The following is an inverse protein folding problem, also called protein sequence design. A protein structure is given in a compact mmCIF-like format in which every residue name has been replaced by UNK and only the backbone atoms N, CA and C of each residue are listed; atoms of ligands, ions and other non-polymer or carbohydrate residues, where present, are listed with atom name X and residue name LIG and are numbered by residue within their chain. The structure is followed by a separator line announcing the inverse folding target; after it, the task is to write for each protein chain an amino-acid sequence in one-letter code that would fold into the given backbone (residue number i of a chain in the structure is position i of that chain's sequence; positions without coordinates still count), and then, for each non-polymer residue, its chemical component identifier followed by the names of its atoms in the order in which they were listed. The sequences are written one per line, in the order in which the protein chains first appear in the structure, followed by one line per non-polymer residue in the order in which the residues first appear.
data_IF_245447623452
#
_entry.id   IF_245447623452
#
_cell.length_a   1.000
_cell.length_b   1.000
_cell.length_c   1.000
_cell.angle_alpha   90.00
_cell.angle_beta   90.00
_cell.angle_gamma   90.00
#
_symmetry.space_group_name_H-M   'P 1'
#
loop_
_entity.id
_entity.type
_entity.pdbx_description
1 polymer ?
#
# COMPACT_ATOMS: atom_id res chain seq x y z
N UNK A 1 -5.98 0.93 30.90
CA UNK A 1 -5.56 -0.36 31.93
C UNK A 1 -5.55 -1.71 31.86
N UNK A 2 -4.70 -2.31 31.62
CA UNK A 2 -4.59 -3.92 31.67
C UNK A 2 -4.28 -4.29 32.96
N UNK A 3 -6.10 -4.87 33.76
CA UNK A 3 -5.74 -5.14 35.15
C UNK A 3 -5.71 -6.25 34.98
N UNK A 4 -4.43 -7.18 35.31
CA UNK A 4 -3.95 -8.53 35.66
C UNK A 4 -3.95 -8.39 37.10
N UNK A 5 -3.97 -9.51 37.55
CA UNK A 5 -4.51 -9.89 38.92
C UNK A 5 -2.86 -9.83 39.56
N UNK A 6 -2.32 -8.90 39.97
CA UNK A 6 -0.94 -8.57 40.74
C UNK A 6 0.21 -9.56 41.23
N UNK A 7 0.70 -10.57 39.76
CA UNK A 7 1.24 -11.42 39.55
C UNK A 7 2.61 -11.09 38.40
N UNK A 8 3.82 -11.28 38.40
CA UNK A 8 4.87 -10.23 37.57
C UNK A 8 4.70 -10.97 36.57
N UNK A 9 4.58 -10.60 35.04
CA UNK A 9 4.54 -10.97 33.57
C UNK A 9 5.91 -10.78 33.11
N UNK A 10 7.02 -12.51 33.51
CA UNK A 10 7.97 -12.36 32.91
C UNK A 10 8.41 -12.08 31.31
N UNK A 11 9.32 -12.27 30.77
CA UNK A 11 10.10 -12.66 29.80
C UNK A 11 9.42 -13.88 29.16
N UNK A 12 9.20 -14.92 29.87
CA UNK A 12 8.72 -15.98 28.86
C UNK A 12 7.52 -15.79 28.44
N UNK A 13 6.32 -14.82 29.55
CA UNK A 13 5.09 -14.64 28.93
C UNK A 13 5.21 -13.49 27.71
N UNK A 14 5.72 -13.10 28.29
CA UNK A 14 5.85 -11.54 27.19
C UNK A 14 6.07 -12.04 25.47
N UNK A 15 7.26 -12.93 25.69
CA UNK A 15 7.86 -13.17 24.53
C UNK A 15 6.49 -14.33 23.84
N UNK A 16 6.01 -15.05 24.54
CA UNK A 16 4.98 -16.20 24.11
C UNK A 16 3.45 -15.36 23.55
N UNK A 17 3.66 -13.76 24.84
CA UNK A 17 1.69 -13.43 24.44
C UNK A 17 2.23 -12.83 22.83
N UNK A 18 3.67 -12.34 22.41
CA UNK A 18 3.59 -11.66 21.41
C UNK A 18 4.17 -12.39 20.11
N UNK A 19 4.31 -13.96 20.46
CA UNK A 19 4.05 -14.94 19.42
C UNK A 19 3.18 -14.93 18.79
N UNK A 20 1.84 -15.15 19.65
CA UNK A 20 0.25 -15.37 20.11
C UNK A 20 -0.44 -13.89 19.46
N UNK A 21 0.05 -12.94 19.41
CA UNK A 21 -0.61 -11.99 19.10
C UNK A 21 -0.39 -11.38 17.47
N UNK A 22 0.96 -11.55 17.16
CA UNK A 22 1.69 -11.87 15.90
C UNK A 22 0.76 -13.00 14.97
N UNK A 23 0.66 -14.23 15.72
CA UNK A 23 0.23 -15.41 14.58
C UNK A 23 -1.25 -15.30 14.62
N UNK A 24 -2.21 -14.82 15.69
CA UNK A 24 -3.38 -14.25 15.54
C UNK A 24 -3.83 -12.99 14.75
N UNK A 25 -2.96 -12.11 14.55
CA UNK A 25 -2.90 -11.29 13.25
C UNK A 25 -2.95 -11.63 11.85
N UNK A 26 -1.83 -12.53 11.61
CA UNK A 26 -1.38 -13.08 10.46
C UNK A 26 -2.03 -14.25 10.10
N UNK A 27 -3.05 -14.65 10.82
CA UNK A 27 -3.96 -15.98 10.28
C UNK A 27 -5.44 -15.11 10.43
N UNK A 28 -5.60 -14.33 11.03
CA UNK A 28 -6.85 -13.39 11.28
C UNK A 28 -7.98 -12.24 10.82
N UNK A 29 -6.87 -11.34 10.29
CA UNK A 29 -6.87 -9.99 9.28
C UNK A 29 -5.73 -9.66 8.65
N UNK A 30 -6.25 -8.94 7.81
CA UNK A 30 -4.97 -8.18 7.13
C UNK A 30 -3.97 -7.03 7.18
N UNK A 31 -3.47 -7.41 8.03
CA UNK A 31 -2.11 -6.55 8.95
C UNK A 31 -1.29 -6.70 8.45
N UNK A 32 -0.65 -5.81 8.61
CA UNK A 32 0.91 -5.48 8.53
C UNK A 32 1.63 -5.78 9.85
N UNK A 33 2.63 -6.30 9.89
CA UNK A 33 3.61 -6.91 11.21
C UNK A 33 4.92 -5.65 11.45
N UNK A 34 5.35 -4.45 11.33
CA UNK A 34 6.81 -4.36 11.91
C UNK A 34 7.35 -4.97 13.05
N UNK A 35 7.98 -6.32 12.68
CA UNK A 35 8.47 -7.31 13.78
C UNK A 35 9.87 -7.52 13.19
N UNK A 36 10.78 -6.58 14.02
CA UNK A 36 12.39 -6.56 13.41
C UNK A 36 13.03 -8.38 13.57
N UNK A 37 12.47 -9.06 14.66
CA UNK A 37 12.82 -9.82 15.17
C UNK A 37 11.45 -11.04 15.04
N UNK A 38 11.84 -12.00 14.82
CA UNK A 38 10.52 -13.18 15.06
C UNK A 38 10.56 -13.90 16.21
N UNK A 39 10.10 -14.19 17.83
CA UNK A 39 9.96 -14.64 18.75
C UNK A 39 9.94 -15.82 18.73
N UNK A 40 11.32 -17.00 19.56
CA UNK A 40 10.94 -18.11 19.97
C UNK A 40 10.62 -18.41 21.13
N UNK A 41 9.27 -18.23 21.15
CA UNK A 41 8.88 -18.43 22.89
C UNK A 41 9.63 -19.83 23.68
N UNK A 42 9.99 -19.85 24.47
CA UNK A 42 10.27 -21.28 24.94
C UNK A 42 9.41 -21.30 26.16
N UNK A 43 8.03 -21.83 25.70
CA UNK A 43 6.43 -21.89 26.58
C UNK A 43 6.87 -23.02 27.65
N UNK A 44 6.45 -22.22 29.18
CA UNK A 44 6.33 -23.21 29.98
C UNK A 44 4.87 -23.84 30.17
N UNK A 45 4.45 -24.99 29.94
CA UNK A 45 3.30 -25.87 30.15
C UNK A 45 2.27 -25.56 31.59
N UNK A 46 3.00 -24.68 32.69
CA UNK A 46 2.38 -24.56 33.85
C UNK A 46 1.70 -22.55 33.74
N UNK A 47 2.35 -21.72 32.66
CA UNK A 47 2.06 -20.20 32.83
C UNK A 47 1.20 -20.43 30.90
N UNK A 48 1.00 -21.63 30.14
CA UNK A 48 0.22 -21.50 28.71
C UNK A 48 -1.09 -21.33 29.13
N UNK A 49 -1.96 -21.39 30.49
CA UNK A 49 -3.17 -21.22 30.39
C UNK A 49 -3.10 -19.40 30.76
N UNK A 50 -2.32 -19.06 31.38
CA UNK A 50 -1.77 -17.51 31.53
C UNK A 50 -2.20 -17.00 30.11
N UNK A 51 -1.65 -17.33 29.52
CA UNK A 51 -0.92 -16.17 27.91
C UNK A 51 -1.93 -16.64 27.46
N UNK A 52 -3.03 -17.81 27.30
CA UNK A 52 -4.19 -17.57 26.68
C UNK A 52 -5.48 -16.92 26.85
N UNK A 53 -5.70 -16.54 28.25
CA UNK A 53 -6.79 -15.61 29.12
C UNK A 53 -6.64 -14.42 28.96
N UNK A 54 -4.85 -14.13 29.10
CA UNK A 54 -4.75 -12.63 28.41
C UNK A 54 -4.74 -12.16 27.50
N UNK A 55 -3.88 -13.40 26.14
CA UNK A 55 -4.76 -12.94 25.29
C UNK A 55 -6.05 -12.86 24.14
N UNK A 56 -6.98 -13.55 25.20
CA UNK A 56 -8.16 -13.65 24.76
C UNK A 56 -9.09 -12.39 25.29
N UNK A 57 -8.74 -11.42 26.84
CA UNK A 57 -8.46 -10.29 27.36
C UNK A 57 -8.09 -9.19 26.52
N UNK A 58 -7.15 -8.77 25.88
CA UNK A 58 -6.57 -8.30 25.08
C UNK A 58 -7.37 -8.20 23.79
N UNK A 59 -7.89 -9.52 22.99
CA UNK A 59 -8.96 -9.57 21.96
C UNK A 59 -10.32 -9.09 22.21
N UNK A 60 -10.84 -9.01 23.17
CA UNK A 60 -12.01 -8.91 23.62
C UNK A 60 -12.02 -7.59 23.89
N UNK A 61 -11.43 -6.14 24.54
CA UNK A 61 -11.02 -5.66 24.83
C UNK A 61 -10.71 -4.20 23.16
N UNK A 62 -10.05 -4.98 22.13
CA UNK A 62 -9.43 -4.45 20.86
C UNK A 62 -10.77 -4.53 20.53
N UNK A 63 -11.84 -5.77 20.50
CA UNK A 63 -13.09 -5.25 20.01
C UNK A 63 -14.15 -4.35 20.40
N UNK A 64 -14.39 -4.36 21.91
CA UNK A 64 -15.11 -3.86 22.31
C UNK A 64 -14.51 -2.00 22.33
N UNK A 65 -12.74 -1.54 21.73
CA UNK A 65 -12.70 -0.45 21.56
C UNK A 65 -12.88 -0.18 20.18
N UNK A 66 -13.56 -0.51 19.21
CA UNK A 66 -13.72 -0.84 17.61
C UNK A 66 -12.51 -1.04 16.63
N UNK A 67 -11.60 -1.90 17.55
CA UNK A 67 -10.54 -2.53 16.36
C UNK A 67 -10.60 -3.78 16.31
N UNK A 68 -10.82 -4.09 14.78
CA UNK A 68 -11.52 -5.43 14.24
C UNK A 68 -10.37 -5.90 14.01
N UNK A 69 -9.55 -6.54 14.98
CA UNK A 69 -8.23 -7.36 14.35
C UNK A 69 -8.85 -8.70 13.18
N UNK A 70 -9.94 -9.04 12.73
CA UNK A 70 -10.24 -10.06 12.32
C UNK A 70 -10.80 -9.55 10.84
N UNK A 71 -10.66 -8.01 10.68
CA UNK A 71 -11.17 -7.21 9.37
C UNK A 71 -10.06 -8.42 7.98
N UNK A 72 -11.03 -9.06 7.41
CA UNK A 72 -9.80 -9.26 5.60
C UNK A 72 -10.55 -8.34 5.02
N UNK A 73 -9.30 -7.65 5.01
CA UNK A 73 -9.69 -7.03 3.74
C UNK A 73 -10.29 -7.48 2.68
N UNK A 74 -11.56 -7.71 2.09
CA UNK A 74 -12.24 -8.35 0.47
C UNK A 74 -11.36 -7.89 -0.58
N UNK A 75 -10.12 -7.18 -0.66
CA UNK A 75 -10.49 -6.36 -1.75
C UNK A 75 -9.05 -7.60 -2.60
N UNK A 76 -9.76 -8.73 -3.53
CA UNK A 76 -9.28 -8.65 -4.73
C UNK A 76 -8.83 -8.07 -5.44
N UNK A 77 -7.23 -8.04 -5.36
CA UNK A 77 -6.11 -6.98 -6.20
C UNK A 77 -6.18 -5.68 -6.24
N UNK A 78 -4.92 -5.13 -5.16
CA UNK A 78 -3.91 -4.09 -5.55
C UNK A 78 -2.62 -3.68 -5.17
N UNK A 79 -2.13 -3.98 -3.66
CA UNK A 79 -1.09 -3.84 -4.01
C UNK A 79 0.24 -3.99 -4.66
N UNK A 80 -0.26 -4.89 -6.06
CA UNK A 80 1.15 -4.89 -6.81
C UNK A 80 0.51 -5.16 -8.23
N UNK A 81 -0.66 -4.65 -8.55
CA UNK A 81 -0.68 -4.33 -10.09
C UNK A 81 -0.25 -3.02 -10.58
N UNK A 82 0.70 -3.41 -11.34
CA UNK A 82 1.47 -2.75 -12.19
C UNK A 82 0.51 -1.91 -13.73
N UNK A 83 0.23 -0.79 -13.51
CA UNK A 83 -0.92 -0.11 -14.94
C UNK A 83 0.22 0.08 -15.82
N UNK A 84 0.31 0.34 -17.28
CA UNK A 84 1.03 0.58 -18.01
C UNK A 84 0.22 2.02 -18.84
N UNK A 85 0.97 2.51 -19.59
CA UNK A 85 0.44 3.74 -20.59
C UNK A 85 0.20 2.84 -22.29
N UNK A 86 -0.83 3.14 -22.54
CA UNK A 86 -0.87 3.23 -23.99
C UNK A 86 -0.80 4.06 -24.99
N UNK A 87 -0.36 5.43 -24.58
CA UNK A 87 -0.89 6.17 -25.53
C UNK A 87 0.36 6.72 -26.13
N UNK A 88 1.23 7.68 -27.34
CA UNK A 88 1.95 7.99 -28.06
C UNK A 88 2.95 7.37 -28.05
N UNK A 89 2.88 5.90 -27.71
CA UNK A 89 3.77 5.00 -28.14
C UNK A 89 5.42 5.05 -27.20
N UNK A 90 4.21 5.60 -25.85
CA UNK A 90 4.91 5.50 -24.65
C UNK A 90 5.15 4.37 -23.72
N UNK A 91 6.11 3.74 -23.26
CA UNK A 91 5.68 2.77 -22.47
C UNK A 91 6.36 2.93 -20.89
N UNK A 92 5.24 3.58 -19.63
CA UNK A 92 5.38 3.66 -18.84
C UNK A 92 4.90 2.96 -17.99
N UNK A 93 5.16 2.23 -16.85
CA UNK A 93 4.47 1.51 -15.88
C UNK A 93 4.19 2.12 -14.32
N UNK A 94 3.42 1.60 -13.96
CA UNK A 94 3.51 2.44 -12.25
C UNK A 94 2.57 1.76 -11.13
N UNK A 95 2.17 2.50 -10.18
CA UNK A 95 1.38 1.71 -9.27
C UNK A 95 0.62 2.76 -8.74
N UNK A 96 -0.39 2.60 -8.28
CA UNK A 96 -1.93 3.63 -7.43
C UNK A 96 -1.70 2.71 -6.34
N UNK A 97 -1.33 3.88 -4.89
CA UNK A 97 -1.88 3.74 -3.83
C UNK A 97 -3.21 4.07 -3.48
N UNK A 98 -4.16 3.04 -3.03
CA UNK A 98 -5.71 4.10 -2.93
C UNK A 98 -5.56 4.71 -1.36
N UNK A 99 -5.05 4.12 -0.81
CA UNK A 99 -4.82 5.04 0.69
C UNK A 99 -4.51 6.00 0.68
N UNK A 100 -3.17 6.72 -0.20
CA UNK A 100 -2.93 7.84 0.18
C UNK A 100 -2.93 8.92 -1.08
N UNK A 101 -3.55 8.19 -2.23
CA UNK A 101 -4.24 8.68 -3.40
C UNK A 101 -3.02 9.34 -4.63
N UNK A 102 -1.86 8.54 -4.00
CA UNK A 102 -0.45 8.79 -4.90
C UNK A 102 -0.62 7.97 -6.06
N UNK A 103 0.45 8.08 -6.49
CA UNK A 103 0.87 6.93 -8.13
C UNK A 103 2.24 7.55 -8.24
N UNK A 104 3.09 5.98 -8.39
CA UNK A 104 4.38 6.19 -8.27
C UNK A 104 4.82 5.50 -9.70
N UNK A 105 5.57 6.10 -10.62
CA UNK A 105 5.83 5.86 -11.84
C UNK A 105 7.32 4.79 -11.56
N UNK A 106 7.15 3.80 -12.05
CA UNK A 106 8.64 2.73 -11.54
C UNK A 106 9.50 3.24 -12.77
N UNK A 107 10.74 2.70 -12.07
CA UNK A 107 12.05 3.43 -13.04
C UNK A 107 12.01 2.05 -14.07
N UNK A 108 12.90 2.64 -15.04
CA UNK A 108 12.59 1.78 -16.50
C UNK A 108 11.73 2.44 -17.52
N UNK A 109 10.47 3.13 -16.77
CA UNK A 109 9.57 4.24 -17.70
C UNK A 109 10.27 4.77 -18.79
N UNK A 110 9.37 4.81 -19.67
CA UNK A 110 9.70 5.89 -20.93
C UNK A 110 8.84 7.05 -20.30
N UNK A 111 9.48 8.63 -20.41
CA UNK A 111 9.06 9.88 -20.52
C UNK A 111 9.48 10.65 -21.65
N UNK A 112 7.80 11.01 -22.18
CA UNK A 112 8.24 12.20 -23.72
C UNK A 112 8.17 13.08 -23.09
N UNK A 113 9.31 13.63 -23.23
CA UNK A 113 9.76 15.26 -23.10
C UNK A 113 8.88 15.88 -24.67
N UNK A 114 8.71 15.27 -25.45
CA UNK A 114 8.68 16.63 -26.60
C UNK A 114 7.26 16.82 -26.06
N UNK A 115 6.39 16.33 -25.52
CA UNK A 115 5.11 17.18 -25.49
C UNK A 115 5.36 18.24 -24.24
N UNK A 116 4.93 19.17 -23.83
CA UNK A 116 4.87 20.47 -23.07
C UNK A 116 3.75 19.93 -21.97
N UNK A 117 4.30 20.22 -20.95
CA UNK A 117 2.93 20.03 -19.21
C UNK A 117 1.93 21.15 -19.21
N UNK A 118 1.09 20.86 -18.98
CA UNK A 118 0.29 21.63 -19.24
C UNK A 118 -1.08 21.50 -17.73
N UNK A 119 -1.12 22.81 -17.26
CA UNK A 119 -1.80 23.16 -16.01
C UNK A 119 -1.50 21.87 -14.59
N UNK A 120 -0.33 21.29 -14.75
CA UNK A 120 0.38 20.57 -13.71
C UNK A 120 1.88 21.03 -13.25
N UNK A 121 1.75 21.46 -11.94
CA UNK A 121 3.04 22.49 -11.56
C UNK A 121 3.82 21.45 -11.05
N UNK A 122 3.58 20.04 -9.87
CA UNK A 122 4.10 19.04 -9.94
C UNK A 122 4.65 18.27 -10.82
N UNK A 123 4.13 18.03 -11.75
CA UNK A 123 4.76 17.60 -13.22
C UNK A 123 5.80 18.21 -13.97
N UNK A 124 5.80 19.44 -13.90
CA UNK A 124 6.60 20.33 -14.30
C UNK A 124 7.40 20.43 -13.62
N UNK A 125 7.57 20.64 -12.31
CA UNK A 125 8.53 20.34 -11.07
C UNK A 125 9.62 19.03 -10.96
N UNK A 126 9.24 18.23 -11.39
CA UNK A 126 9.57 16.46 -11.07
C UNK A 126 10.41 16.53 -12.63
N UNK A 127 9.81 17.12 -14.03
CA UNK A 127 10.30 17.32 -15.08
C UNK A 127 11.57 17.78 -15.12
N UNK A 128 11.67 18.92 -14.88
CA UNK A 128 12.65 19.78 -14.64
C UNK A 128 13.91 19.29 -13.56
N UNK A 129 13.39 19.35 -12.54
CA UNK A 129 14.61 18.31 -11.78
C UNK A 129 15.26 16.95 -12.27
N UNK A 130 14.46 16.03 -12.43
CA UNK A 130 15.02 15.08 -13.41
C UNK A 130 15.82 14.96 -14.41
N UNK A 131 15.43 15.61 -15.38
CA UNK A 131 15.60 15.82 -17.22
C UNK A 131 16.06 17.09 -17.70
N UNK A 132 16.22 18.37 -17.21
CA UNK A 132 16.78 19.23 -16.61
C UNK A 132 16.35 19.54 -18.91
N UNK A 133 17.20 19.39 -19.22
CA UNK A 133 17.12 20.44 -20.67
C UNK A 133 17.16 19.24 -21.48
N UNK A 134 17.18 17.83 -21.53
CA UNK A 134 16.55 16.45 -22.16
C UNK A 134 15.59 17.02 -23.10
N UNK A 135 15.34 16.37 -24.64
CA UNK A 135 14.36 15.99 -25.37
C UNK A 135 14.08 14.88 -25.91
N UNK A 136 12.96 15.22 -26.36
CA UNK A 136 12.50 13.38 -26.81
C UNK A 136 12.36 12.01 -25.91
N UNK A 137 12.48 11.17 -25.73
CA UNK A 137 12.00 10.06 -25.25
C UNK A 137 13.00 9.85 -24.33
N UNK A 138 13.24 9.62 -22.86
CA UNK A 138 13.98 9.36 -21.98
C UNK A 138 13.45 8.40 -21.12
N UNK A 139 14.41 7.51 -20.55
CA UNK A 139 13.95 6.33 -19.84
C UNK A 139 14.12 7.18 -18.52
N UNK A 140 13.22 6.89 -17.35
CA UNK A 140 13.10 6.86 -15.77
C UNK A 140 14.40 6.02 -14.97
N UNK A 141 15.20 6.50 -14.40
CA UNK A 141 16.05 5.77 -13.50
C UNK A 141 15.96 5.24 -12.32
N UNK A 142 14.77 6.16 -11.77
CA UNK A 142 14.63 5.96 -10.44
C UNK A 142 12.94 5.48 -10.32
N UNK A 143 12.48 4.97 -9.01
CA UNK A 143 10.89 5.50 -9.16
C UNK A 143 10.83 6.91 -8.51
N UNK A 144 9.71 6.99 -9.05
CA UNK A 144 8.93 8.68 -8.54
C UNK A 144 7.16 8.67 -8.44
N UNK A 145 7.14 9.03 -6.77
CA UNK A 145 6.19 9.53 -6.66
C UNK A 145 5.65 10.38 -7.15
N UNK A 146 4.16 10.41 -7.61
CA UNK A 146 3.43 11.71 -8.11
C UNK A 146 2.11 12.05 -7.31
N UNK A 147 1.55 13.41 -6.96
CA UNK A 147 0.48 13.18 -6.15
C UNK A 147 -0.97 12.80 -6.14
N UNK A 148 -0.93 12.21 -8.01
CA UNK A 148 -1.70 11.45 -8.50
C UNK A 148 -2.16 10.89 -9.32
N UNK A 149 -3.14 10.03 -9.74
CA UNK A 149 -2.74 9.84 -11.32
C UNK A 149 -2.24 10.17 -12.87
N UNK A 150 -3.24 11.25 -11.98
CA UNK A 150 -3.29 12.48 -13.33
C UNK A 150 -1.70 13.11 -13.27
N UNK A 151 -1.36 13.00 -12.22
CA UNK A 151 0.30 13.85 -11.87
C UNK A 151 1.37 12.92 -12.92
N UNK A 152 0.86 11.48 -12.62
CA UNK A 152 1.75 10.74 -13.19
C UNK A 152 1.57 10.37 -14.29
N UNK A 153 0.43 10.55 -15.22
CA UNK A 153 0.36 10.54 -16.49
C UNK A 153 0.51 11.74 -17.03
N UNK A 154 0.14 12.74 -17.27
CA UNK A 154 0.75 14.38 -17.28
C UNK A 154 2.17 14.28 -17.24
N UNK A 155 3.45 13.93 -16.20
CA UNK A 155 4.73 13.52 -16.11
C UNK A 155 5.42 12.47 -17.29
N UNK A 156 4.57 11.17 -17.94
CA UNK A 156 4.69 10.56 -18.35
C UNK A 156 4.47 10.87 -19.87
N UNK A 157 3.44 11.85 -19.81
CA UNK A 157 3.16 12.05 -21.50
C UNK A 157 3.04 13.49 -21.92
N UNK A 158 2.93 13.84 -20.92
CA UNK A 158 2.91 15.66 -21.23
C UNK A 158 0.97 16.13 -21.45
N UNK A 159 1.22 17.32 -21.79
CA UNK A 159 -0.01 17.69 -22.30
C UNK A 159 -0.71 18.02 -21.05
N UNK A 160 -1.99 17.87 -21.24
CA UNK A 160 -3.22 16.87 -20.25
C UNK A 160 -3.63 16.37 -20.23
N UNK A 161 -3.87 15.10 -18.90
CA UNK A 161 -4.59 13.97 -19.21
C UNK A 161 -5.24 13.52 -18.06
N UNK A 162 -5.98 12.47 -18.41
CA UNK A 162 -6.90 11.90 -17.28
C UNK A 162 -6.29 10.46 -16.59
N UNK A 163 -5.54 10.74 -16.06
CA UNK A 163 -5.11 9.39 -15.23
C UNK A 163 -5.87 8.23 -15.23
N UNK A 164 -7.18 8.69 -14.37
CA UNK A 164 -7.77 7.60 -14.38
C UNK A 164 -8.37 6.31 -15.41
N UNK A 165 -8.07 6.95 -16.81
CA UNK A 165 -8.05 6.48 -17.73
C UNK A 165 -7.26 5.85 -18.73
N UNK A 166 -6.02 6.76 -18.59
CA UNK A 166 -4.80 6.65 -19.57
C UNK A 166 -3.88 5.29 -18.62
N UNK A 167 -3.94 4.71 -17.60
CA UNK A 167 -3.22 3.99 -16.85
C UNK A 167 -4.12 2.82 -17.06
N UNK A 168 -3.64 1.60 -17.59
CA UNK A 168 -4.36 0.39 -17.59
C UNK A 168 -3.73 -0.94 -17.31
N UNK A 169 -4.33 -2.00 -16.54
CA UNK A 169 -3.88 -3.12 -16.59
C UNK A 169 -3.69 -4.44 -17.63
N UNK A 170 -2.59 -5.30 -16.89
CA UNK A 170 -2.75 -6.22 -17.91
C UNK A 170 -3.72 -6.94 -19.02
N UNK A 171 -5.30 -6.29 -18.06
CA UNK A 171 -6.40 -6.82 -18.57
C UNK A 171 -6.89 -6.16 -19.58
N UNK A 172 -6.13 -5.15 -19.39
CA UNK A 172 -6.97 -3.56 -20.53
C UNK A 172 -7.94 -2.90 -19.54
N UNK A 173 -7.95 -3.26 -18.14
CA UNK A 173 -8.96 -2.15 -17.56
C UNK A 173 -8.40 -1.41 -16.98
N UNK A 174 -9.07 0.05 -16.88
CA UNK A 174 -8.76 1.20 -16.63
C UNK A 174 -8.37 1.31 -15.21
N UNK A 175 -7.92 2.21 -14.59
CA UNK A 175 -7.48 2.87 -13.40
C UNK A 175 -9.18 2.69 -12.55
N UNK A 176 -9.59 3.96 -13.36
CA UNK A 176 -10.98 4.10 -12.94
C UNK A 176 -11.50 2.81 -12.61
N UNK A 177 -11.56 1.99 -13.53
CA UNK A 177 -12.63 0.72 -13.69
C UNK A 177 -12.15 -0.67 -12.49
N UNK A 178 -10.66 0.36 -12.13
CA UNK A 178 -10.28 -1.02 -11.33
C UNK A 178 -10.85 -0.51 -9.71
N UNK A 179 -10.73 0.37 -9.35
CA UNK A 179 -10.59 1.31 -7.98
C UNK A 179 -12.05 2.11 -7.95
N UNK A 180 -12.50 2.79 -9.01
CA UNK A 180 -13.99 3.72 -9.14
C UNK A 180 -15.01 2.84 -9.02
N UNK A 181 -15.28 2.07 -10.00
CA UNK A 181 -16.39 1.55 -10.69
C UNK A 181 -17.45 0.40 -9.81
N UNK A 182 -16.43 -0.16 -8.89
CA UNK A 182 -16.58 -0.82 -7.53
C UNK A 182 -18.08 0.06 -6.52
N UNK A 183 -17.66 1.30 -6.74
CA UNK A 183 -18.94 2.08 -5.33
C UNK A 183 -19.80 2.03 -6.43
N UNK A 184 -20.31 1.90 -7.22
CA UNK A 184 -21.88 1.81 -8.17
C UNK A 184 -22.78 0.38 -8.50
N UNK A 185 -22.25 -0.55 -7.47
CA UNK A 185 -22.70 -1.77 -7.84
C UNK A 185 -23.39 -2.42 -6.58
N UNK A 186 -23.49 -1.37 -5.74
CA UNK A 186 -24.36 -1.66 -4.23
C UNK A 186 -25.53 -0.60 -3.86
N UNK A 187 -26.06 -0.65 -5.30
CA UNK A 187 -27.68 -0.11 -5.32
C UNK A 187 -28.96 -0.95 -5.50
#
# INVERSE_FOLDING_TARGET
MFLDNDVNIDRDVLDSLEAKAIDYVREHGSYETDNGNTPAPRMNPYKEQRVEDLHGSILFRMRVLGYDLDRKETTPVAVNTVFHTKRNGVRATGRYNRDTGRFTVLSGSEVDLGHAVIKNQGAVAARRQLFAAQTGKVILADDVELSSPSSAAVFVLGGSQNGWTEWVNEQGQTLDYVYRSKEHMNE
#
